data_IF_930224065792
#
_entry.id   IF_930224065792
#
_cell.length_a   1.000
_cell.length_b   1.000
_cell.length_c   1.000
_cell.angle_alpha   90.00
_cell.angle_beta   90.00
_cell.angle_gamma   90.00
#
_symmetry.space_group_name_H-M   'P 1'
#
loop_
_entity.id
_entity.type
_entity.pdbx_description
1 polymer ?
#
# COMPACT_ATOMS: atom_id res chain seq x y z
N UNK A 1 -16.54 11.37 2.91
CA UNK A 1 -15.48 10.99 4.03
C UNK A 1 -15.35 11.90 4.94
N UNK A 2 -15.08 11.61 6.43
CA UNK A 2 -15.36 12.35 7.52
C UNK A 2 -14.08 12.95 7.60
N UNK A 3 -12.99 13.20 7.03
CA UNK A 3 -11.60 13.75 7.23
C UNK A 3 -10.86 12.83 8.01
N UNK A 4 -11.18 11.52 8.51
CA UNK A 4 -10.29 10.88 9.39
C UNK A 4 -9.06 10.39 8.97
N UNK A 5 -7.94 10.54 9.38
CA UNK A 5 -6.58 9.97 8.88
C UNK A 5 -6.28 8.62 9.33
N UNK A 6 -6.18 7.67 8.74
CA UNK A 6 -5.48 6.12 9.17
C UNK A 6 -3.89 5.66 9.36
N UNK A 7 -3.55 6.44 10.38
CA UNK A 7 -1.81 5.79 9.72
C UNK A 7 -1.56 4.16 9.95
N UNK A 8 -0.59 4.43 8.91
CA UNK A 8 -0.72 3.04 8.37
C UNK A 8 1.02 2.44 7.99
N UNK A 9 1.07 1.69 8.96
CA UNK A 9 2.87 1.71 9.00
C UNK A 9 2.80 0.34 7.86
N UNK A 10 3.73 0.26 7.05
CA UNK A 10 4.09 -0.55 6.26
C UNK A 10 5.65 -1.58 6.57
N UNK A 11 5.61 -2.18 7.06
CA UNK A 11 6.68 -2.88 8.02
C UNK A 11 6.85 -4.35 7.03
N UNK A 12 6.58 -4.55 5.75
CA UNK A 12 6.85 -5.74 5.03
C UNK A 12 7.09 -5.21 3.24
N UNK A 13 7.57 -6.29 2.90
CA UNK A 13 7.81 -5.91 1.53
C UNK A 13 6.39 -6.12 0.58
N UNK A 14 6.04 -4.95 0.22
CA UNK A 14 5.13 -4.62 -0.58
C UNK A 14 5.62 -4.79 -2.16
N UNK A 15 4.76 -6.11 -2.85
CA UNK A 15 5.07 -5.92 -4.08
C UNK A 15 4.15 -5.16 -4.74
N UNK A 16 4.11 -5.15 -6.47
CA UNK A 16 2.86 -4.79 -7.51
C UNK A 16 1.53 -5.43 -7.14
N UNK A 17 0.67 -4.55 -6.97
CA UNK A 17 -0.85 -5.02 -7.24
C UNK A 17 -1.14 -5.60 -5.64
N UNK A 18 -0.06 -5.17 -4.29
CA UNK A 18 -0.30 -5.81 -3.51
C UNK A 18 -1.59 -4.85 -3.12
N UNK A 19 -2.59 -5.57 -2.11
CA UNK A 19 -3.28 -4.47 -1.74
C UNK A 19 -3.65 -4.72 0.25
N UNK A 20 -4.38 -4.20 0.55
CA UNK A 20 -4.15 -4.01 2.15
C UNK A 20 -6.06 -3.58 2.63
N UNK A 21 -6.65 -4.08 3.30
CA UNK A 21 -7.95 -4.07 3.64
C UNK A 21 -7.69 -3.62 5.11
N UNK A 22 -8.60 -2.45 5.15
CA UNK A 22 -8.40 -1.85 6.72
C UNK A 22 -10.67 -2.16 6.53
N UNK A 23 -10.86 -3.02 7.64
CA UNK A 23 -11.91 -3.27 7.79
C UNK A 23 -13.08 -2.76 8.14
N UNK A 24 -13.92 -2.63 8.50
CA UNK A 24 -15.19 -1.39 8.73
C UNK A 24 -14.44 0.27 8.31
N UNK A 25 -13.73 0.46 8.17
CA UNK A 25 -13.43 2.17 7.66
C UNK A 25 -13.55 2.43 6.23
N UNK A 26 -14.85 1.60 5.66
CA UNK A 26 -15.62 2.25 4.40
C UNK A 26 -16.80 2.97 4.25
N UNK A 27 -17.58 3.23 3.36
CA UNK A 27 -18.53 3.98 3.72
C UNK A 27 -19.91 3.03 4.30
N UNK A 28 -20.81 3.73 5.35
CA UNK A 28 -22.08 3.11 5.63
C UNK A 28 -22.69 2.47 4.95
N UNK A 29 -23.12 0.91 4.93
CA UNK A 29 -23.80 0.22 4.38
C UNK A 29 -25.55 0.98 4.23
N UNK A 30 -26.84 1.22 3.68
CA UNK A 30 -27.50 1.51 3.56
C UNK A 30 -28.66 0.93 3.78
N UNK A 31 -28.31 -0.88 3.99
CA UNK A 31 -29.36 -1.66 4.14
C UNK A 31 -29.25 -2.32 5.65
N UNK A 32 -28.33 -1.64 6.26
CA UNK A 32 -27.93 -2.30 7.72
C UNK A 32 -27.12 -1.08 8.68
N UNK A 33 -27.90 -0.51 9.31
CA UNK A 33 -27.60 0.51 10.10
C UNK A 33 -26.37 0.28 11.14
N UNK A 34 -25.67 0.93 10.86
CA UNK A 34 -23.94 0.73 12.21
C UNK A 34 -23.07 -0.04 11.60
N UNK A 35 -23.50 -1.14 10.09
CA UNK A 35 -22.57 -1.67 9.00
C UNK A 35 -21.42 -0.81 8.33
N UNK A 36 -20.04 -0.67 8.35
CA UNK A 36 -19.54 -0.31 6.81
C UNK A 36 -18.75 -1.23 6.25
N UNK A 37 -18.52 -0.76 5.46
CA UNK A 37 -17.87 -1.42 4.32
C UNK A 37 -16.37 -1.28 5.00
N UNK A 38 -15.59 -2.00 4.20
CA UNK A 38 -13.75 -1.73 4.21
C UNK A 38 -13.38 -0.84 3.18
N UNK A 39 -11.98 -0.30 3.85
CA UNK A 39 -11.27 0.94 2.71
C UNK A 39 -10.14 -0.33 2.24
N UNK A 40 -9.96 -0.46 1.26
CA UNK A 40 -8.97 -1.18 -0.06
C UNK A 40 -7.93 0.14 -0.54
N UNK A 41 -6.72 -0.04 0.36
CA UNK A 41 -5.60 0.14 -0.11
C UNK A 41 -5.02 -0.29 -1.22
N UNK A 42 -4.39 0.07 -2.27
CA UNK A 42 -3.86 -0.75 -3.34
C UNK A 42 -2.80 -0.02 -3.75
N UNK A 43 -1.96 -0.42 -3.62
CA UNK A 43 -0.20 -0.53 -4.00
C UNK A 43 0.04 0.03 -5.53
N UNK A 44 0.46 1.13 -5.83
CA UNK A 44 0.85 1.36 -7.23
C UNK A 44 2.58 1.52 -7.04
N UNK A 45 3.52 0.30 -7.03
CA UNK A 45 4.75 0.84 -7.19
C UNK A 45 5.12 0.95 -8.52
N UNK A 46 6.20 2.50 -8.26
CA UNK A 46 6.80 3.03 -9.20
C UNK A 46 8.13 2.81 -9.17
N UNK A 47 8.76 2.27 -10.26
CA UNK A 47 10.30 1.61 -10.80
C UNK A 47 10.83 2.75 -11.17
N UNK A 48 11.86 3.39 -10.85
CA UNK A 48 13.03 4.65 -12.03
C UNK A 48 12.75 4.50 -13.18
N UNK A 49 13.06 5.10 -14.20
CA UNK A 49 12.51 4.88 -15.54
C UNK A 49 14.70 4.42 -16.10
N UNK A 50 15.49 5.04 -15.23
CA UNK A 50 16.72 4.63 -15.37
C UNK A 50 17.42 4.82 -13.75
N UNK A 51 18.48 3.77 -13.94
CA UNK A 51 19.55 3.75 -12.31
C UNK A 51 21.11 3.60 -13.13
N UNK A 52 22.08 5.02 -12.77
CA UNK A 52 23.01 5.12 -12.56
C UNK A 52 24.02 3.88 -12.61
N UNK A 53 24.72 3.68 -13.39
CA UNK A 53 26.16 2.49 -13.16
C UNK A 53 26.62 2.14 -11.53
N UNK A 54 26.95 3.44 -10.84
CA UNK A 54 26.87 3.22 -9.71
C UNK A 54 26.08 2.74 -8.77
N UNK A 55 24.70 3.22 -8.92
CA UNK A 55 23.99 2.86 -8.08
C UNK A 55 23.10 1.38 -8.28
N UNK A 56 23.58 1.11 -9.85
CA UNK A 56 23.44 -0.72 -10.03
C UNK A 56 24.22 -1.26 -8.93
N UNK A 57 25.18 -1.24 -8.91
CA UNK A 57 26.56 -1.76 -8.43
C UNK A 57 26.29 -1.88 -6.92
N UNK A 58 25.52 -0.59 -6.35
CA UNK A 58 24.94 -0.61 -4.59
C UNK A 58 23.92 -1.95 -4.36
N UNK A 59 23.21 -1.43 -5.46
CA UNK A 59 21.80 -2.62 -5.50
C UNK A 59 21.73 -4.26 -5.25
N UNK A 60 23.24 -4.70 -6.42
CA UNK A 60 23.61 -6.01 -6.52
C UNK A 60 24.10 -6.44 -5.33
N UNK A 61 24.79 -5.54 -4.69
CA UNK A 61 25.45 -5.92 -3.63
C UNK A 61 24.43 -5.93 -2.04
N UNK A 62 23.45 -5.60 -2.43
CA UNK A 62 22.21 -5.28 -1.12
C UNK A 62 21.09 -6.08 -1.13
N UNK A 63 20.28 -6.59 -2.80
CA UNK A 63 19.53 -7.74 -2.89
C UNK A 63 19.57 -8.98 -2.26
N UNK A 64 18.48 -9.90 -2.41
CA UNK A 64 19.49 -11.56 -2.08
C UNK A 64 19.41 -11.96 -3.85
N UNK A 65 20.58 -12.56 -3.54
CA UNK A 65 20.46 -13.78 -5.03
C UNK A 65 19.69 -14.21 -5.46
#
# INVERSE_FOLDING_TARGET
MDGTTYPMRVNEIVRPNTSRRLTGQGLPNPKMAGRRGDLIVEFDVKFPDSLPSASKELIMNALPA
#
